data_IF_574537278295
#
_entry.id   IF_574537278295
#
_cell.length_a   1.000
_cell.length_b   1.000
_cell.length_c   1.000
_cell.angle_alpha   90.00
_cell.angle_beta   90.00
_cell.angle_gamma   90.00
#
_symmetry.space_group_name_H-M   'P 1'
#
loop_
_entity.id
_entity.type
_entity.pdbx_description
1 polymer ?
#
# COMPACT_ATOMS: atom_id res chain seq x y z
N UNK A 1 20.49 6.17 23.45
CA UNK A 1 18.93 6.71 22.59
C UNK A 1 18.95 6.26 21.03
N UNK A 2 18.53 5.96 20.76
CA UNK A 2 18.08 5.41 19.40
C UNK A 2 16.40 5.01 19.03
N UNK A 3 16.63 4.71 17.72
CA UNK A 3 14.89 4.60 17.00
C UNK A 3 14.85 3.17 17.86
N UNK A 4 13.51 2.93 17.51
CA UNK A 4 13.16 1.35 18.27
C UNK A 4 12.06 1.17 16.80
N UNK A 5 12.09 -0.53 16.80
CA UNK A 5 11.42 -1.18 15.47
C UNK A 5 10.09 -0.64 16.55
N UNK A 6 9.02 -0.20 15.42
CA UNK A 6 7.42 -0.20 15.93
C UNK A 6 6.68 -1.10 15.28
N UNK A 7 5.49 -0.14 14.68
CA UNK A 7 4.44 -0.65 13.74
C UNK A 7 4.94 -1.30 12.09
N UNK A 8 4.50 -2.68 11.86
CA UNK A 8 4.81 -3.41 10.41
C UNK A 8 3.82 -2.99 9.97
N UNK A 9 3.74 -2.66 8.58
CA UNK A 9 2.00 -2.41 8.13
C UNK A 9 3.05 -2.41 6.19
N UNK A 10 2.16 -2.92 5.29
CA UNK A 10 2.41 -2.74 4.00
C UNK A 10 2.23 -1.14 3.12
N UNK A 11 2.94 -0.98 2.14
CA UNK A 11 2.88 -0.45 1.05
C UNK A 11 3.00 -0.86 0.04
N UNK A 12 1.22 -0.77 -0.52
CA UNK A 12 0.67 -1.45 -1.83
C UNK A 12 0.89 -0.32 -2.83
N UNK A 13 1.54 -0.64 -4.15
CA UNK A 13 1.66 0.57 -5.15
C UNK A 13 0.79 0.05 -6.15
N UNK A 14 -0.64 0.14 -6.34
CA UNK A 14 -0.67 -0.10 -7.26
C UNK A 14 -1.10 0.87 -8.35
N UNK A 15 -0.03 0.61 -9.72
CA UNK A 15 -0.06 1.35 -10.87
C UNK A 15 -0.50 0.82 -12.12
N UNK A 16 -0.97 2.15 -13.46
CA UNK A 16 -1.18 1.18 -14.52
C UNK A 16 0.11 0.55 -15.28
N UNK A 17 1.28 0.99 -14.86
CA UNK A 17 2.22 0.17 -15.69
C UNK A 17 2.54 -1.35 -15.24
N UNK A 18 2.08 -1.29 -13.88
CA UNK A 18 2.17 -2.78 -13.16
C UNK A 18 1.15 -3.62 -13.76
N UNK A 19 0.12 -3.25 -14.24
CA UNK A 19 -1.17 -4.00 -14.54
C UNK A 19 -2.47 -2.34 -14.24
N UNK A 20 -2.96 -2.89 -15.31
CA UNK A 20 -4.10 -1.65 -16.12
C UNK A 20 -5.16 -1.53 -15.24
N UNK A 21 -5.40 -2.53 -14.53
CA UNK A 21 -6.44 -2.41 -13.90
C UNK A 21 -6.21 -2.43 -11.82
N UNK A 22 -5.20 -2.39 -11.62
CA UNK A 22 -4.39 -1.97 -10.07
C UNK A 22 -5.10 -0.58 -9.47
N UNK A 23 -4.72 0.61 -10.10
CA UNK A 23 -5.41 1.61 -9.39
C UNK A 23 -7.21 1.39 -9.27
N UNK A 24 -7.58 0.72 -10.21
CA UNK A 24 -9.10 0.70 -10.14
C UNK A 24 -9.67 -0.64 -9.02
N UNK A 25 -8.87 -1.56 -8.89
CA UNK A 25 -8.86 -2.63 -7.72
C UNK A 25 -8.74 -2.13 -6.51
N UNK A 26 -7.83 -1.01 -6.10
CA UNK A 26 -7.21 -0.41 -5.27
C UNK A 26 -8.45 0.85 -4.33
N UNK A 27 -9.41 0.56 -5.09
CA UNK A 27 -10.47 1.53 -5.00
C UNK A 27 -11.80 0.98 -4.85
N UNK A 28 -12.88 1.37 -4.26
CA UNK A 28 -13.95 0.85 -4.20
C UNK A 28 -14.90 1.68 -5.14
N UNK A 29 -14.96 2.79 -5.53
CA UNK A 29 -15.37 3.59 -6.75
C UNK A 29 -14.37 5.06 -6.96
N UNK A 30 -14.37 5.34 -8.01
CA UNK A 30 -13.63 6.31 -8.73
C UNK A 30 -14.49 7.58 -8.47
N UNK A 31 -13.59 8.83 -7.58
CA UNK A 31 -14.39 10.25 -7.83
C UNK A 31 -15.12 11.35 -8.81
N UNK A 32 -16.08 10.75 -9.01
CA UNK A 32 -16.90 12.06 -10.21
C UNK A 32 -15.60 12.72 -10.43
N UNK A 33 -15.71 12.99 -11.79
CA UNK A 33 -14.80 14.11 -12.70
C UNK A 33 -13.25 13.59 -12.22
N UNK A 34 -13.10 12.97 -11.39
CA UNK A 34 -11.11 12.44 -10.70
C UNK A 34 -11.11 11.20 -11.94
N UNK A 35 -9.92 10.89 -12.57
CA UNK A 35 -9.04 9.77 -13.10
C UNK A 35 -7.98 9.57 -11.98
N UNK A 36 -8.34 8.11 -11.47
CA UNK A 36 -6.79 7.87 -10.82
C UNK A 36 -5.36 7.80 -11.61
N UNK A 37 -4.14 8.24 -11.39
CA UNK A 37 -3.48 7.70 -11.72
C UNK A 37 -2.58 7.11 -11.47
N UNK A 38 -2.42 6.56 -9.51
CA UNK A 38 -2.31 5.85 -9.39
C UNK A 38 -2.42 5.51 -8.11
N UNK A 39 -2.36 4.82 -7.14
CA UNK A 39 -2.43 4.94 -5.49
C UNK A 39 -1.57 4.15 -4.78
N UNK A 40 -1.18 4.72 -3.73
CA UNK A 40 -0.23 4.26 -2.91
C UNK A 40 -0.86 4.54 -1.18
N UNK A 41 -1.20 2.86 -0.72
CA UNK A 41 -1.64 2.83 -0.12
C UNK A 41 -0.91 2.05 1.28
N UNK A 42 -1.65 2.17 2.46
CA UNK A 42 -1.46 1.48 3.56
C UNK A 42 -2.08 0.12 3.98
N UNK A 43 -1.77 -0.86 4.08
CA UNK A 43 -2.55 -2.33 4.86
C UNK A 43 -1.89 -2.88 6.08
N UNK A 44 -2.89 -3.88 6.47
CA UNK A 44 -1.85 -4.43 8.09
C UNK A 44 -1.18 -5.29 7.21
N UNK A 45 0.24 -5.79 8.42
CA UNK A 45 0.89 -6.65 7.57
C UNK A 45 0.00 -7.99 7.49
N UNK A 46 -0.99 -8.15 8.14
CA UNK A 46 -1.80 -9.84 8.31
C UNK A 46 -2.31 -9.74 6.85
N UNK A 47 -2.35 -8.86 6.12
CA UNK A 47 -2.83 -8.84 4.71
C UNK A 47 -2.33 -9.45 3.64
N UNK A 48 -0.57 -9.04 4.06
CA UNK A 48 0.43 -9.45 3.03
C UNK A 48 0.06 -10.33 2.28
N UNK A 49 -0.28 -11.60 2.49
CA UNK A 49 -0.65 -12.50 1.12
C UNK A 49 -1.65 -12.44 0.07
N UNK A 50 -2.82 -11.94 0.93
CA UNK A 50 -3.85 -11.58 -0.05
C UNK A 50 -3.50 -10.52 -0.71
N UNK A 51 -2.64 -9.30 -0.54
CA UNK A 51 -2.17 -8.35 -1.40
C UNK A 51 -1.37 -8.65 -2.43
N UNK A 52 -0.77 -9.75 -2.03
CA UNK A 52 0.46 -9.82 -3.02
C UNK A 52 0.00 -10.89 -4.34
N UNK A 53 -1.41 -11.70 -3.77
CA UNK A 53 -1.87 -12.15 -4.75
C UNK A 53 -3.34 -11.63 -6.07
N UNK A 54 -3.31 -9.80 -5.37
CA UNK A 54 -4.22 -9.35 -5.56
C UNK A 54 -3.30 -7.65 -6.38
N UNK A 55 -2.02 -7.81 -5.90
CA UNK A 55 -0.90 -6.69 -6.52
C UNK A 55 0.44 -6.74 -6.70
N UNK A 56 0.67 -6.18 -8.16
CA UNK A 56 2.10 -6.83 -8.24
C UNK A 56 3.44 -5.92 -7.62
N UNK A 57 3.27 -4.79 -6.68
CA UNK A 57 3.89 -4.33 -5.74
C UNK A 57 3.51 -3.71 -4.33
N UNK A 58 3.94 -4.83 -3.23
CA UNK A 58 3.92 -5.13 -2.04
C UNK A 58 4.86 -5.14 -1.62
N UNK A 59 5.38 -4.62 -0.39
CA UNK A 59 6.59 -3.67 0.75
C UNK A 59 6.17 -4.42 1.92
N UNK A 60 6.90 -4.38 2.75
CA UNK A 60 6.70 -4.63 4.62
C UNK A 60 7.41 -3.32 4.52
N UNK A 61 7.00 -2.44 5.53
CA UNK A 61 7.54 -0.92 5.55
C UNK A 61 7.63 -1.69 7.56
N UNK A 62 9.00 -1.28 7.53
CA UNK A 62 9.13 -1.50 9.45
C UNK A 62 9.38 -0.25 10.11
N UNK A 63 7.99 -0.03 10.46
CA UNK A 63 8.55 1.98 11.00
C UNK A 63 9.17 2.06 12.15
N UNK A 64 10.17 2.71 11.98
CA UNK A 64 10.89 3.19 13.14
C UNK A 64 10.82 4.14 13.92
N UNK A 65 10.11 4.51 15.30
CA UNK A 65 9.75 5.97 15.92
C UNK A 65 10.88 6.10 17.11
N UNK A 66 11.65 7.00 17.38
CA UNK A 66 11.76 7.79 18.43
C UNK A 66 10.67 8.23 19.79
N UNK A 67 10.55 7.43 20.81
CA UNK A 67 9.22 8.27 22.25
C UNK A 67 10.40 9.20 22.41
N UNK A 68 9.51 10.49 21.99
CA UNK A 68 9.73 12.01 22.51
C UNK A 68 9.60 11.81 24.21
#
# INVERSE_FOLDING_TARGET
>A
MGFAEGEHYLHVYANYYAEAAEPDRAIAERRPGLRPMQAFLHAKLRDEQLLREQFARVHVCRRFTVEL
#
